data_IF_882618257191
#
_entry.id   IF_882618257191
#
_cell.length_a   1.000
_cell.length_b   1.000
_cell.length_c   1.000
_cell.angle_alpha   90.00
_cell.angle_beta   90.00
_cell.angle_gamma   90.00
#
_symmetry.space_group_name_H-M   'P 1'
#
loop_
_entity.id
_entity.type
_entity.pdbx_description
1 polymer ?
#
# COMPACT_ATOMS: atom_id res chain seq x y z
N UNK A 1 -18.97 17.81 -18.02
CA UNK A 1 -18.96 17.10 -16.57
C UNK A 1 -17.43 17.28 -16.29
N UNK A 2 -16.59 16.90 -16.96
CA UNK A 2 -15.00 16.79 -16.74
C UNK A 2 -14.53 17.76 -15.59
N UNK A 3 -14.24 18.90 -16.22
CA UNK A 3 -14.21 19.94 -15.74
C UNK A 3 -14.71 20.94 -14.49
N UNK A 4 -16.34 20.33 -14.03
CA UNK A 4 -16.43 20.76 -12.78
C UNK A 4 -16.48 19.68 -12.10
N UNK A 5 -16.01 18.39 -11.97
CA UNK A 5 -15.67 17.63 -10.78
C UNK A 5 -13.87 17.68 -10.65
N UNK A 6 -13.35 17.89 -11.74
CA UNK A 6 -11.99 18.44 -11.62
C UNK A 6 -11.92 19.63 -10.54
N UNK A 7 -12.32 20.95 -10.59
CA UNK A 7 -12.48 21.89 -10.03
C UNK A 7 -13.23 21.44 -8.34
N UNK A 8 -14.05 20.36 -8.04
CA UNK A 8 -14.63 20.17 -6.49
C UNK A 8 -13.10 19.59 -6.12
N UNK A 9 -12.25 18.06 -6.98
CA UNK A 9 -12.11 17.64 -6.19
C UNK A 9 -10.55 18.87 -5.59
N UNK A 10 -10.27 19.30 -6.34
CA UNK A 10 -9.37 20.29 -5.98
C UNK A 10 -9.75 21.04 -5.09
N UNK A 11 -10.60 22.04 -5.00
CA UNK A 11 -11.16 22.48 -3.16
C UNK A 11 -10.99 22.05 -2.41
N UNK A 12 -11.87 21.08 -2.65
CA UNK A 12 -11.84 19.68 -1.58
C UNK A 12 -9.77 19.59 -1.11
N UNK A 13 -9.11 19.22 -1.66
CA UNK A 13 -7.96 19.12 -1.89
C UNK A 13 -7.04 20.34 -1.00
N UNK A 14 -7.38 21.32 -1.66
CA UNK A 14 -7.29 22.64 -0.89
C UNK A 14 -7.91 22.40 0.42
N UNK A 15 -8.71 22.56 0.70
CA UNK A 15 -9.49 22.89 2.04
C UNK A 15 -8.91 21.48 3.24
N UNK A 16 -8.31 20.46 2.50
CA UNK A 16 -7.32 19.74 3.36
C UNK A 16 -6.56 19.78 3.91
N UNK A 17 -5.57 20.38 2.66
CA UNK A 17 -3.91 20.72 3.32
C UNK A 17 -4.41 22.06 3.70
N UNK A 18 -5.23 23.03 3.76
CA UNK A 18 -4.92 24.33 4.84
C UNK A 18 -5.54 23.40 6.15
N UNK A 19 -6.62 22.54 6.46
CA UNK A 19 -6.86 22.26 7.32
C UNK A 19 -5.78 21.22 8.18
N UNK A 20 -4.97 20.70 7.46
CA UNK A 20 -3.77 19.57 7.85
C UNK A 20 -2.28 20.87 8.39
N UNK A 21 -2.32 21.97 7.56
CA UNK A 21 -1.27 23.28 7.81
C UNK A 21 -2.07 23.82 9.39
N UNK A 22 -3.46 23.81 9.58
CA UNK A 22 -3.93 24.73 10.64
C UNK A 22 -3.21 23.53 11.90
N UNK A 23 -3.44 22.39 11.80
CA UNK A 23 -3.44 21.36 12.41
C UNK A 23 -2.14 20.46 12.94
N UNK A 24 -1.37 21.02 11.96
CA UNK A 24 0.11 20.42 12.53
C UNK A 24 1.24 21.89 13.53
N UNK A 25 1.25 21.17 14.79
CA UNK A 25 1.85 21.51 15.83
C UNK A 25 3.10 22.61 15.23
N UNK A 26 3.29 23.87 16.04
CA UNK A 26 4.55 24.65 15.44
C UNK A 26 5.36 24.03 15.82
N UNK A 27 6.82 23.49 14.84
CA UNK A 27 7.87 23.33 15.41
C UNK A 27 8.90 24.63 15.87
N UNK A 28 10.15 23.95 16.54
CA UNK A 28 10.84 25.42 17.58
C UNK A 28 11.57 26.47 16.25
N UNK A 29 11.54 25.45 14.44
CA UNK A 29 11.72 26.38 13.12
C UNK A 29 10.71 27.01 12.75
N UNK A 30 9.91 27.80 12.72
CA UNK A 30 8.58 28.22 11.58
C UNK A 30 8.99 28.02 10.78
N UNK A 31 10.08 27.96 9.79
CA UNK A 31 10.16 28.32 8.47
C UNK A 31 10.09 26.78 7.56
N UNK A 32 10.79 25.93 8.96
CA UNK A 32 10.47 24.18 8.27
C UNK A 32 9.64 23.44 8.46
N UNK A 33 8.25 24.42 9.01
CA UNK A 33 7.25 23.59 8.62
C UNK A 33 6.39 24.31 7.57
N UNK A 34 6.65 25.45 7.20
CA UNK A 34 6.38 25.96 5.59
C UNK A 34 7.05 25.71 4.62
N UNK A 35 8.25 25.13 4.89
CA UNK A 35 9.29 24.48 3.34
C UNK A 35 8.59 23.32 3.05
N UNK A 36 8.74 22.81 4.50
CA UNK A 36 8.10 20.68 4.14
C UNK A 36 6.65 20.67 3.62
N UNK A 37 5.83 22.17 4.21
CA UNK A 37 3.88 22.04 4.20
C UNK A 37 4.42 22.31 2.32
N UNK A 38 5.14 23.22 1.40
CA UNK A 38 5.58 23.63 0.92
C UNK A 38 5.99 22.72 -0.38
N UNK A 39 7.01 21.94 -0.11
CA UNK A 39 7.62 20.89 -1.28
C UNK A 39 6.65 19.45 -1.03
N UNK A 40 5.97 19.64 -0.26
CA UNK A 40 4.46 18.17 -0.03
C UNK A 40 3.39 18.66 -1.03
N UNK A 41 3.01 19.91 -0.76
CA UNK A 41 2.60 20.42 -2.01
C UNK A 41 2.53 20.33 -3.49
N UNK A 42 3.88 20.81 -3.82
CA UNK A 42 4.37 20.64 -5.26
C UNK A 42 4.69 19.14 -5.52
N UNK A 43 5.09 18.05 -4.40
CA UNK A 43 4.90 16.72 -4.94
C UNK A 43 3.55 16.14 -5.55
N UNK A 44 2.84 16.62 -4.56
CA UNK A 44 1.48 16.32 -5.29
C UNK A 44 0.65 16.80 -6.13
N UNK A 45 1.00 18.09 -6.26
CA UNK A 45 0.69 18.04 -7.72
C UNK A 45 1.24 17.90 -9.05
N UNK A 46 2.50 17.93 -8.75
CA UNK A 46 3.65 16.96 -10.03
C UNK A 46 2.40 15.98 -10.11
N UNK A 47 2.01 14.83 -9.08
CA UNK A 47 1.55 13.96 -9.35
C UNK A 47 0.36 13.92 -9.72
N UNK A 48 -0.61 15.04 -8.90
CA UNK A 48 -2.05 14.96 -10.12
C UNK A 48 -1.52 15.28 -11.32
N UNK A 49 -0.80 16.29 -11.97
CA UNK A 49 -0.60 16.19 -13.17
C UNK A 49 -0.34 15.41 -14.05
N UNK A 50 0.69 14.49 -13.73
CA UNK A 50 0.82 13.38 -14.02
C UNK A 50 -0.27 12.35 -14.48
N UNK A 51 -0.57 12.22 -13.60
CA UNK A 51 -2.88 11.45 -13.70
C UNK A 51 -3.40 12.15 -14.43
N UNK A 52 -3.47 13.33 -14.36
CA UNK A 52 -4.34 14.14 -14.84
C UNK A 52 -4.04 14.22 -17.12
N UNK A 53 -2.75 13.52 -17.30
CA UNK A 53 -2.50 14.00 -18.37
C UNK A 53 -2.13 12.05 -18.86
N UNK A 54 -2.45 11.18 -17.86
CA UNK A 54 -2.75 9.91 -18.72
C UNK A 54 -4.09 9.75 -19.30
N UNK A 55 -3.96 9.50 -20.89
CA UNK A 55 -4.99 9.64 -21.50
C UNK A 55 -6.35 8.73 -21.44
N UNK A 56 -7.81 8.76 -20.96
CA UNK A 56 -8.23 7.78 -20.24
C UNK A 56 -8.72 7.41 -21.31
N UNK A 57 -8.03 5.39 -21.31
CA UNK A 57 -8.33 4.98 -22.77
C UNK A 57 -10.19 4.82 -22.47
N UNK A 58 -10.40 4.51 -24.24
CA UNK A 58 -12.01 4.28 -23.77
C UNK A 58 -12.48 3.86 -22.87
N UNK A 59 -13.27 3.23 -21.81
CA UNK A 59 -13.46 2.12 -21.24
C UNK A 59 -14.09 1.29 -22.45
N UNK A 60 -13.48 0.22 -23.06
CA UNK A 60 -13.70 -1.17 -23.39
C UNK A 60 -13.85 -1.67 -21.85
N UNK A 61 -15.19 -2.76 -22.14
CA UNK A 61 -15.72 -3.40 -20.93
C UNK A 61 -15.30 -4.61 -20.58
N UNK A 62 -13.59 -3.73 -19.87
CA UNK A 62 -12.97 -4.43 -19.09
C UNK A 62 -13.61 -5.20 -17.58
N UNK A 63 -13.91 -6.41 -18.09
CA UNK A 63 -14.60 -7.23 -17.04
C UNK A 63 -13.53 -7.57 -16.13
N UNK A 64 -13.96 -7.28 -14.85
CA UNK A 64 -13.16 -7.21 -13.37
C UNK A 64 -12.57 -8.69 -13.27
N UNK A 65 -11.70 -9.14 -13.66
CA UNK A 65 -10.92 -10.48 -13.86
C UNK A 65 -10.62 -11.06 -12.53
N UNK A 66 -10.24 -12.04 -13.03
CA UNK A 66 -9.80 -13.04 -11.79
C UNK A 66 -8.39 -12.63 -10.93
N UNK A 67 -7.79 -12.84 -12.05
CA UNK A 67 -6.21 -11.79 -11.80
C UNK A 67 -6.34 -10.61 -10.85
N UNK A 68 -7.17 -9.64 -11.34
CA UNK A 68 -7.49 -8.46 -11.00
C UNK A 68 -8.01 -8.29 -9.15
N UNK A 69 -8.65 -9.70 -9.38
CA UNK A 69 -9.40 -9.76 -7.72
C UNK A 69 -8.20 -10.14 -7.06
N UNK A 70 -7.36 -11.59 -7.45
CA UNK A 70 -6.09 -11.76 -6.56
C UNK A 70 -5.20 -10.55 -5.99
N UNK A 71 -4.85 -9.87 -6.77
CA UNK A 71 -3.93 -9.07 -6.83
C UNK A 71 -4.79 -7.60 -6.11
N UNK A 72 -5.79 -7.23 -6.53
CA UNK A 72 -6.12 -6.31 -5.34
C UNK A 72 -6.24 -6.62 -3.91
N UNK A 73 -6.80 -8.22 -3.93
CA UNK A 73 -6.71 -8.71 -2.24
C UNK A 73 -5.40 -8.71 -1.68
N UNK A 74 -4.92 -9.00 -2.09
CA UNK A 74 -3.31 -9.72 -1.88
C UNK A 74 -2.73 -7.66 -1.42
N UNK A 75 -2.41 -6.87 -2.27
CA UNK A 75 -1.89 -5.51 -1.85
C UNK A 75 -3.11 -5.32 -0.71
N UNK A 76 -4.37 -5.30 -0.49
CA UNK A 76 -5.07 -4.74 0.71
C UNK A 76 -4.24 -5.43 1.85
N UNK A 77 -4.32 -6.82 1.65
CA UNK A 77 -3.50 -7.29 2.85
C UNK A 77 -2.30 -7.19 3.01
N UNK A 78 -1.19 -6.87 2.53
CA UNK A 78 0.12 -6.41 2.16
C UNK A 78 -0.34 -4.86 3.03
N UNK A 79 -0.93 -4.39 2.79
CA UNK A 79 -1.21 -2.62 3.27
C UNK A 79 -1.80 -3.06 4.18
N UNK A 80 -2.44 -3.82 4.80
CA UNK A 80 -3.03 -4.03 6.27
C UNK A 80 -1.75 -4.09 7.07
N UNK A 81 -1.60 -5.37 6.68
CA UNK A 81 -0.14 -5.97 7.70
C UNK A 81 1.35 -4.96 8.04
N UNK A 82 1.32 -4.13 6.86
CA UNK A 82 2.32 -3.28 6.58
C UNK A 82 1.86 -1.83 7.68
N UNK A 83 0.84 -1.44 7.62
CA UNK A 83 0.04 -0.66 8.63
C UNK A 83 -0.08 -1.24 10.12
N UNK A 84 -0.22 -2.19 10.28
CA UNK A 84 -0.52 -3.06 11.57
C UNK A 84 0.99 -2.76 12.58
N UNK A 85 2.17 -3.61 11.44
CA UNK A 85 3.93 -3.73 11.49
C UNK A 85 4.57 -1.79 11.81
N UNK A 86 3.74 -1.07 11.17
CA UNK A 86 4.48 0.45 11.86
C UNK A 86 4.01 0.39 12.73
N UNK A 87 2.38 0.32 12.78
CA UNK A 87 1.79 0.88 14.52
C UNK A 87 2.59 0.41 15.72
N UNK A 88 3.39 -1.06 15.27
CA UNK A 88 4.13 -1.54 16.20
C UNK A 88 5.43 -0.76 17.03
N UNK A 89 5.74 -0.31 15.74
CA UNK A 89 7.37 -0.01 15.92
C UNK A 89 6.98 1.55 15.78
N UNK A 90 6.39 2.45 15.83
CA UNK A 90 6.12 4.01 15.36
C UNK A 90 6.25 4.15 17.15
N UNK A 91 7.07 5.22 17.88
CA UNK A 91 7.02 5.53 18.94
C UNK A 91 5.31 6.09 19.42
N UNK A 92 5.05 6.42 20.63
CA UNK A 92 3.82 6.70 20.83
C UNK A 92 3.57 8.49 21.03
N UNK A 93 3.31 9.02 20.42
CA UNK A 93 2.98 10.45 20.22
C UNK A 93 2.75 11.04 21.70
N UNK A 94 2.76 12.45 21.67
CA UNK A 94 2.41 13.33 22.64
C UNK A 94 1.17 14.16 22.27
N UNK A 95 -0.41 14.24 22.23
CA UNK A 95 -0.84 12.96 23.00
C UNK A 95 -1.07 11.65 22.72
N UNK A 96 -1.35 10.38 23.31
CA UNK A 96 -1.15 8.81 22.94
C UNK A 96 -1.54 8.74 21.86
N UNK A 97 -3.37 8.87 21.94
CA UNK A 97 -4.55 8.50 21.82
C UNK A 97 -4.62 9.03 20.16
N UNK A 98 -4.04 9.60 19.80
CA UNK A 98 -3.97 10.52 18.11
C UNK A 98 -3.11 9.58 17.56
N UNK A 99 -2.39 8.84 17.81
CA UNK A 99 -1.49 7.53 16.71
C UNK A 99 -2.42 6.35 16.70
N UNK A 100 -3.11 5.93 17.86
CA UNK A 100 -4.15 5.11 17.70
C UNK A 100 -5.32 5.33 16.89
N UNK A 101 -5.71 6.47 17.44
CA UNK A 101 -7.04 6.99 16.12
C UNK A 101 -6.61 7.01 15.01
N UNK A 102 -5.55 7.78 14.53
CA UNK A 102 -4.81 7.76 13.15
C UNK A 102 -4.85 6.53 12.37
N UNK A 103 -4.02 5.69 12.89
CA UNK A 103 -4.07 4.15 12.17
C UNK A 103 -4.74 3.37 12.56
N UNK A 104 -5.85 3.20 13.42
CA UNK A 104 -7.02 2.72 13.67
C UNK A 104 -8.15 3.13 12.65
N UNK A 105 -8.31 4.35 12.43
CA UNK A 105 -9.31 4.80 11.00
C UNK A 105 -8.69 4.06 9.69
N UNK A 106 -6.92 5.00 9.58
CA UNK A 106 -6.44 4.08 8.01
C UNK A 106 -6.59 2.39 7.52
N UNK A 107 -6.40 1.99 8.67
CA UNK A 107 -6.69 0.20 9.04
C UNK A 107 -8.54 -0.28 9.17
N UNK A 108 -8.95 0.14 9.53
CA UNK A 108 -10.73 0.16 9.50
C UNK A 108 -11.20 0.77 7.68
N UNK A 109 -11.35 1.73 7.29
CA UNK A 109 -10.93 2.01 5.44
C UNK A 109 -10.46 1.20 4.75
N UNK A 110 -9.38 0.56 5.27
CA UNK A 110 -8.51 -0.44 4.55
C UNK A 110 -9.17 -1.82 4.24
N UNK A 111 -9.92 -1.93 5.34
CA UNK A 111 -10.26 -3.24 6.24
C UNK A 111 -11.96 -3.14 5.14
N UNK A 112 -12.31 -2.09 5.26
CA UNK A 112 -14.03 -1.96 4.33
C UNK A 112 -13.48 -2.44 2.96
N UNK A 113 -12.41 -1.90 2.62
CA UNK A 113 -12.11 -1.97 0.83
C UNK A 113 -11.57 -3.06 0.74
N UNK A 114 -10.90 -3.83 1.41
CA UNK A 114 -10.93 -5.35 1.41
C UNK A 114 -11.48 -6.27 1.37
N UNK A 115 -13.24 -5.99 2.51
CA UNK A 115 -14.17 -6.67 2.17
C UNK A 115 -15.20 -6.65 0.66
N UNK A 116 -15.08 -5.56 0.71
CA UNK A 116 -15.82 -4.80 -1.02
C UNK A 116 -14.94 -6.05 -1.93
N UNK A 117 -13.92 -6.18 -1.89
CA UNK A 117 -13.12 -6.99 -2.87
C UNK A 117 -13.25 -8.10 -3.08
N UNK A 118 -13.15 -9.01 -1.42
CA UNK A 118 -13.77 -10.34 -1.14
C UNK A 118 -15.23 -10.57 -1.70
N UNK A 119 -16.23 -9.99 -1.43
CA UNK A 119 -17.28 -9.95 -1.72
C UNK A 119 -17.35 -9.54 -3.00
N UNK A 120 -17.10 -8.62 -3.95
CA UNK A 120 -16.95 -8.49 -5.08
C UNK A 120 -16.87 -10.10 -6.22
N UNK A 121 -18.51 -10.04 -6.73
CA UNK A 121 -17.91 -11.62 -7.96
C UNK A 121 -17.47 -11.33 -8.81
N UNK A 122 -16.68 -12.11 -9.29
CA UNK A 122 -16.17 -12.44 -10.54
C UNK A 122 -16.44 -13.45 -11.26
N UNK A 123 -16.80 -13.16 -12.44
CA UNK A 123 -17.46 -13.66 -13.54
C UNK A 123 -16.84 -15.61 -14.38
N UNK A 124 -15.16 -14.90 -14.26
CA UNK A 124 -13.90 -15.63 -14.84
C UNK A 124 -13.61 -16.68 -13.80
N UNK A 125 -13.60 -17.96 -14.55
CA UNK A 125 -13.31 -19.33 -13.44
C UNK A 125 -11.62 -19.42 -13.38
N UNK A 126 -11.18 -19.65 -12.91
CA UNK A 126 -9.79 -19.87 -12.93
C UNK A 126 -9.65 -21.10 -13.78
N UNK A 127 -8.16 -21.27 -15.00
CA UNK A 127 -8.11 -21.97 -15.20
C UNK A 127 -6.85 -22.58 -14.74
N UNK A 128 -6.22 -24.00 -15.18
CA UNK A 128 -5.65 -24.62 -14.64
C UNK A 128 -4.15 -23.76 -14.61
N UNK A 129 -3.92 -23.30 -15.99
CA UNK A 129 -2.61 -22.31 -16.27
C UNK A 129 -2.51 -21.20 -15.02
N UNK A 130 -3.89 -20.88 -14.33
CA UNK A 130 -3.55 -19.56 -13.94
C UNK A 130 -3.41 -20.70 -11.79
N UNK A 131 -3.61 -21.61 -11.99
CA UNK A 131 -3.23 -22.05 -10.65
C UNK A 131 -2.01 -22.56 -10.82
N UNK A 132 -1.42 -23.27 -11.86
CA UNK A 132 0.29 -23.00 -12.32
C UNK A 132 1.13 -22.03 -11.96
N UNK A 133 0.65 -20.90 -12.48
CA UNK A 133 0.66 -19.77 -11.99
C UNK A 133 1.08 -19.18 -11.04
N UNK A 134 0.14 -19.60 -9.80
CA UNK A 134 -0.63 -19.58 -8.45
C UNK A 134 0.60 -20.11 -7.69
N UNK A 135 0.83 -21.45 -8.27
CA UNK A 135 1.94 -22.40 -7.55
C UNK A 135 2.83 -22.09 -7.70
N UNK A 136 3.68 -21.79 -8.97
CA UNK A 136 4.96 -21.05 -8.77
C UNK A 136 5.35 -19.37 -8.35
N UNK A 137 4.92 -18.89 -8.46
CA UNK A 137 4.61 -17.60 -7.50
C UNK A 137 4.76 -18.23 -6.08
N UNK A 138 3.95 -18.93 -5.23
CA UNK A 138 4.27 -19.38 -4.43
C UNK A 138 5.10 -20.41 -3.72
N UNK A 139 5.69 -20.86 -4.67
CA UNK A 139 7.03 -21.55 -4.50
C UNK A 139 8.60 -21.02 -4.32
N UNK A 140 8.15 -19.81 -5.37
CA UNK A 140 9.42 -18.90 -5.07
C UNK A 140 9.65 -17.53 -4.32
N UNK A 141 7.93 -17.39 -3.59
CA UNK A 141 8.15 -16.44 -2.69
C UNK A 141 8.59 -17.34 -1.15
N UNK A 142 8.00 -18.45 -1.02
CA UNK A 142 8.54 -19.52 0.55
C UNK A 142 10.21 -19.86 0.01
N UNK A 143 10.54 -20.26 -1.19
CA UNK A 143 11.92 -20.15 -1.19
C UNK A 143 12.73 -18.84 -1.14
N UNK A 144 12.13 -17.67 -1.17
CA UNK A 144 12.98 -16.06 -1.05
C UNK A 144 12.77 -16.08 0.44
N UNK A 145 11.46 -16.43 0.64
CA UNK A 145 11.39 -16.24 2.84
C UNK A 145 12.57 -17.49 3.17
N UNK A 146 12.63 -18.45 3.37
CA UNK A 146 13.38 -19.63 3.39
C UNK A 146 14.86 -18.86 3.25
N UNK A 147 15.83 -18.25 1.93
CA UNK A 147 16.82 -18.19 1.98
C UNK A 147 16.58 -16.96 2.97
N UNK A 148 16.24 -15.70 2.88
CA UNK A 148 16.21 -14.56 3.92
C UNK A 148 16.34 -14.71 5.21
N UNK A 149 15.26 -16.14 6.03
CA UNK A 149 15.69 -16.33 7.14
C UNK A 149 17.04 -17.13 7.47
N UNK A 150 17.63 -17.77 6.34
CA UNK A 150 18.42 -18.69 6.41
C UNK A 150 19.69 -17.54 7.05
N UNK A 151 19.87 -16.75 5.99
CA UNK A 151 20.68 -15.57 5.70
C UNK A 151 20.46 -14.50 7.44
N UNK A 152 19.32 -14.24 7.52
CA UNK A 152 19.17 -13.67 9.17
C UNK A 152 20.09 -14.42 10.15
N UNK A 153 19.49 -15.84 10.04
CA UNK A 153 20.28 -16.69 11.02
C UNK A 153 21.51 -16.75 10.87
N UNK A 154 22.42 -16.38 10.09
CA UNK A 154 23.62 -16.54 10.06
C UNK A 154 24.06 -14.93 10.82
N UNK A 155 23.46 -13.93 10.09
CA UNK A 155 23.69 -12.60 10.69
C UNK A 155 23.53 -12.50 12.09
N UNK A 156 22.32 -13.18 12.29
CA UNK A 156 22.26 -13.00 14.20
C UNK A 156 23.20 -13.83 14.66
N UNK A 157 24.19 -14.61 14.10
CA UNK A 157 25.05 -15.33 14.95
C UNK A 157 26.37 -14.63 14.59
N UNK A 158 26.50 -13.80 14.21
CA UNK A 158 27.94 -12.53 13.99
C UNK A 158 27.28 -11.26 15.04
N UNK A 159 25.92 -11.01 14.70
CA UNK A 159 25.62 -9.69 15.37
C UNK A 159 24.19 -10.05 16.11
N UNK A 160 24.00 -10.05 17.32
CA UNK A 160 22.90 -10.50 18.06
C UNK A 160 21.70 -9.02 17.93
N UNK A 161 20.74 -9.63 17.43
CA UNK A 161 19.67 -8.46 17.36
C UNK A 161 18.25 -8.53 18.11
N UNK A 162 17.61 -7.80 18.10
CA UNK A 162 15.79 -8.05 18.67
C UNK A 162 15.31 -8.47 17.51
N UNK A 163 14.42 -9.24 17.02
CA UNK A 163 13.23 -9.08 16.02
C UNK A 163 12.62 -8.56 16.64
N UNK A 164 11.48 -7.69 16.32
CA UNK A 164 10.25 -6.85 16.99
C UNK A 164 9.11 -7.49 16.07
N UNK A 165 7.76 -7.61 16.88
CA UNK A 165 7.07 -8.15 16.05
C UNK A 165 6.51 -7.38 14.60
N UNK A 166 6.56 -5.86 14.93
CA UNK A 166 6.72 -5.11 13.89
C UNK A 166 7.59 -5.32 12.40
N UNK A 167 8.67 -5.44 12.91
CA UNK A 167 9.75 -6.54 11.79
C UNK A 167 9.31 -7.19 10.93
N UNK A 168 8.47 -7.76 11.79
CA UNK A 168 8.38 -9.20 11.38
C UNK A 168 7.19 -9.00 10.11
N UNK A 169 6.14 -8.15 10.78
CA UNK A 169 4.99 -7.76 9.97
C UNK A 169 5.18 -7.07 8.89
N UNK A 170 6.82 -5.85 9.25
CA UNK A 170 6.69 -5.47 7.56
C UNK A 170 7.18 -6.39 6.72
N UNK A 171 8.17 -7.15 7.04
CA UNK A 171 9.01 -8.17 6.26
C UNK A 171 7.76 -8.51 5.66
N UNK A 172 6.83 -9.44 6.36
CA UNK A 172 6.12 -10.45 5.69
C UNK A 172 5.06 -9.40 4.67
N UNK A 173 4.72 -8.51 5.21
CA UNK A 173 4.41 -7.53 4.05
C UNK A 173 4.80 -7.52 2.39
N UNK A 174 6.23 -7.15 2.91
CA UNK A 174 7.48 -7.36 1.66
C UNK A 174 7.23 -8.40 1.10
N UNK A 175 6.79 -9.56 1.75
CA UNK A 175 6.67 -11.25 0.81
C UNK A 175 6.09 -11.05 0.19
N UNK A 176 4.62 -10.61 0.52
CA UNK A 176 3.12 -10.57 0.00
C UNK A 176 3.15 -10.11 -1.37
N UNK A 177 4.19 -8.35 -1.38
CA UNK A 177 4.31 -8.07 -3.15
C UNK A 177 5.05 -8.61 -3.47
N UNK A 178 6.05 -8.80 -2.99
CA UNK A 178 6.95 -10.03 -3.94
C UNK A 178 6.45 -11.16 -4.47
N UNK A 179 5.29 -11.71 -3.87
CA UNK A 179 4.09 -12.93 -4.26
C UNK A 179 3.55 -12.40 -5.33
N UNK A 180 3.61 -11.43 -5.35
CA UNK A 180 2.14 -10.14 -6.53
C UNK A 180 3.11 -10.44 -7.73
N UNK A 181 4.52 -9.56 -7.50
CA UNK A 181 5.55 -9.57 -8.58
C UNK A 181 5.87 -10.77 -9.16
N UNK A 182 6.10 -11.66 -8.87
CA UNK A 182 6.44 -12.83 -9.21
C UNK A 182 5.29 -13.68 -9.66
N UNK A 183 4.04 -13.77 -9.33
CA UNK A 183 2.85 -13.52 -10.17
C UNK A 183 2.31 -13.51 -11.24
N UNK A 184 2.87 -11.81 -11.14
CA UNK A 184 2.90 -11.07 -12.42
C UNK A 184 4.12 -11.60 -13.63
N UNK A 185 5.05 -11.77 -13.19
CA UNK A 185 6.26 -12.02 -13.88
C UNK A 185 5.55 -13.56 -14.86
N UNK A 186 5.21 -14.35 -14.34
CA UNK A 186 4.66 -15.40 -14.65
C UNK A 186 3.38 -15.69 -15.35
N UNK A 187 2.43 -14.69 -15.14
CA UNK A 187 1.44 -14.87 -15.98
C UNK A 187 1.72 -14.21 -17.46
N UNK A 188 2.35 -12.91 -17.16
CA UNK A 188 2.95 -12.01 -18.78
C UNK A 188 3.62 -13.63 -19.44
N UNK A 189 4.43 -14.19 -18.83
CA UNK A 189 5.09 -15.05 -19.34
C UNK A 189 4.95 -16.04 -20.35
N UNK A 190 3.86 -16.55 -19.74
CA UNK A 190 2.93 -17.87 -20.29
C UNK A 190 2.68 -17.47 -21.79
N UNK A 191 2.00 -15.80 -21.62
CA UNK A 191 0.89 -15.55 -22.60
C UNK A 191 1.16 -15.19 -23.89
#
# INVERSE_FOLDING_TARGET
MKNRVCKWIILIWLMTMFGLWFLTPSTENPWLKNTVFLITLAVQAIVFLAVSKIPQTKKEDRYFGLTEKLYSLTIFAAMGIYIKGVWAITPNTTPVWIKHVFLGLVLLVLAIFFLYFIFKKVEEKPDERFYADLAKAACLTLSLILACLMILSIVTFFFPFTLTAGMILIFGAAMILAFDIAFFLFEKRGA
#
